data_IF_116788237625
#
_entry.id   IF_116788237625
#
_cell.length_a   1.000
_cell.length_b   1.000
_cell.length_c   1.000
_cell.angle_alpha   90.00
_cell.angle_beta   90.00
_cell.angle_gamma   90.00
#
_symmetry.space_group_name_H-M   'P 1'
#
loop_
_entity.id
_entity.type
_entity.pdbx_description
1 polymer ?
#
# COMPACT_ATOMS: atom_id res chain seq x y z
N UNK A 1 -5.39 26.73 -16.81
CA UNK A 1 -5.76 25.27 -17.24
C UNK A 1 -5.94 24.85 -15.71
N UNK A 2 -6.75 23.98 -15.04
CA UNK A 2 -6.85 23.64 -14.04
C UNK A 2 -6.30 21.84 -14.57
N UNK A 3 -4.85 21.57 -14.26
CA UNK A 3 -4.46 20.19 -14.11
C UNK A 3 -4.27 19.81 -12.59
N UNK A 4 -5.29 18.58 -12.94
CA UNK A 4 -5.06 17.94 -11.53
C UNK A 4 -4.25 16.50 -11.74
N UNK A 5 -3.69 15.88 -10.57
CA UNK A 5 -3.14 14.98 -10.48
C UNK A 5 -3.79 14.52 -9.08
N UNK A 6 -4.23 13.02 -9.62
CA UNK A 6 -5.38 12.47 -8.33
C UNK A 6 -3.58 11.20 -8.29
N UNK A 7 -3.04 10.51 -6.90
CA UNK A 7 -2.54 9.21 -6.44
C UNK A 7 -3.13 7.95 -6.04
N UNK A 8 -2.77 7.40 -6.32
CA UNK A 8 -3.32 6.19 -5.48
C UNK A 8 -1.99 5.47 -5.37
N UNK A 9 -2.07 5.17 -3.97
CA UNK A 9 -0.92 4.40 -3.14
C UNK A 9 -1.75 3.47 -2.59
N UNK A 10 -0.87 2.19 -3.54
CA UNK A 10 -1.81 1.09 -2.70
C UNK A 10 -0.80 -0.27 -2.75
N UNK A 11 -0.45 -1.15 -1.52
CA UNK A 11 0.44 -2.59 -1.65
C UNK A 11 0.04 -3.54 -2.59
N UNK A 12 0.87 -4.13 -3.57
CA UNK A 12 0.90 -5.06 -4.19
C UNK A 12 2.36 -5.66 -4.19
N UNK A 13 1.82 -6.68 -2.97
CA UNK A 13 2.93 -7.22 -2.56
C UNK A 13 4.58 -8.16 -3.30
N UNK A 14 5.70 -7.68 -3.10
CA UNK A 14 6.10 -7.04 -1.87
C UNK A 14 5.92 -5.44 -1.81
N UNK A 15 5.44 -4.56 -2.52
CA UNK A 15 6.38 -3.25 -2.39
C UNK A 15 4.74 -2.52 -2.69
N UNK A 16 5.11 -1.53 -2.10
CA UNK A 16 4.19 0.02 -2.44
C UNK A 16 3.89 0.32 -3.51
N UNK A 17 3.09 0.68 -4.46
CA UNK A 17 3.14 1.05 -5.52
C UNK A 17 2.31 2.25 -5.66
N UNK A 18 2.71 3.49 -6.16
CA UNK A 18 2.15 4.72 -6.82
C UNK A 18 1.52 4.70 -8.60
N UNK A 19 -0.04 5.08 -8.00
CA UNK A 19 -0.47 5.10 -9.74
C UNK A 19 -1.04 6.61 -10.08
N UNK A 20 -0.07 6.89 -10.53
CA UNK A 20 -0.36 8.47 -10.72
C UNK A 20 -1.13 9.04 -11.81
N UNK A 21 -2.28 9.41 -11.74
CA UNK A 21 -2.91 9.64 -12.84
C UNK A 21 -3.38 11.16 -12.72
N UNK A 22 -2.57 12.01 -14.14
CA UNK A 22 -3.18 13.33 -14.63
C UNK A 22 -4.04 13.35 -15.74
N UNK A 23 -5.28 14.36 -15.21
CA UNK A 23 -6.43 14.87 -15.65
C UNK A 23 -5.81 16.39 -16.45
N UNK A 24 -6.41 16.15 -17.73
CA UNK A 24 -5.63 17.31 -18.63
C UNK A 24 -7.66 17.36 -19.59
N UNK A 25 -8.06 18.64 -19.78
CA UNK A 25 -9.41 19.11 -20.30
C UNK A 25 -9.93 17.98 -20.64
N UNK A 26 -8.86 16.93 -22.12
CA UNK A 26 -9.47 16.07 -22.59
C UNK A 26 -8.82 14.69 -22.81
N UNK A 27 -7.84 14.94 -22.25
CA UNK A 27 -7.32 13.59 -21.96
C UNK A 27 -6.82 13.34 -20.58
N UNK A 28 -6.59 11.67 -20.47
CA UNK A 28 -5.79 11.25 -19.53
C UNK A 28 -4.95 10.45 -19.34
N UNK A 29 -3.87 10.61 -19.10
CA UNK A 29 -2.60 9.99 -18.84
C UNK A 29 -2.12 9.12 -17.33
N UNK A 30 -1.86 8.13 -16.98
CA UNK A 30 -1.44 7.32 -15.99
C UNK A 30 -0.01 6.62 -16.18
N UNK A 31 0.85 6.82 -14.53
CA UNK A 31 2.11 6.34 -14.48
C UNK A 31 2.34 5.26 -13.64
N UNK A 32 2.93 4.44 -13.73
CA UNK A 32 2.97 3.59 -12.36
C UNK A 32 4.56 4.19 -11.55
N UNK A 33 4.96 4.11 -10.46
CA UNK A 33 5.97 3.94 -9.84
C UNK A 33 6.19 3.17 -8.02
N UNK A 34 7.22 2.31 -8.51
CA UNK A 34 7.33 1.20 -7.13
C UNK A 34 7.82 1.95 -6.05
N UNK A 35 7.62 2.27 -4.78
CA UNK A 35 8.21 3.19 -4.13
C UNK A 35 9.42 2.27 -2.98
N UNK A 36 8.70 0.53 -3.01
CA UNK A 36 9.80 -0.34 -2.24
C UNK A 36 8.89 -0.28 -0.59
N UNK A 37 9.05 0.59 0.19
CA UNK A 37 8.22 0.51 1.02
C UNK A 37 7.44 1.88 1.36
N UNK A 38 6.10 1.25 1.98
CA UNK A 38 5.08 2.66 2.37
C UNK A 38 5.44 4.32 2.52
N UNK A 39 5.21 4.71 1.59
CA UNK A 39 5.19 6.07 1.20
C UNK A 39 5.27 7.24 2.34
N UNK A 40 5.84 7.55 3.20
CA UNK A 40 4.91 8.77 3.70
C UNK A 40 4.33 10.15 3.06
N UNK A 41 3.58 10.56 3.59
CA UNK A 41 3.01 11.62 3.34
C UNK A 41 3.79 13.08 2.27
N UNK A 42 5.11 13.31 3.00
CA UNK A 42 6.13 13.58 2.78
C UNK A 42 6.61 13.21 1.74
N UNK A 43 7.42 12.11 1.97
CA UNK A 43 7.68 11.68 0.84
C UNK A 43 6.86 11.44 -0.30
N UNK A 44 6.10 11.33 -0.62
CA UNK A 44 5.04 11.10 -1.93
C UNK A 44 4.96 12.80 -2.18
N UNK A 45 4.83 13.67 -1.10
CA UNK A 45 4.38 14.86 -1.80
C UNK A 45 5.96 15.53 -2.08
N UNK A 46 7.10 15.43 -2.04
CA UNK A 46 8.59 15.24 -2.37
C UNK A 46 8.68 14.95 -4.10
N UNK A 47 8.28 13.33 -4.12
CA UNK A 47 8.49 12.66 -5.30
C UNK A 47 7.66 13.21 -6.06
N UNK A 48 6.56 14.12 -5.88
CA UNK A 48 5.65 14.65 -7.23
C UNK A 48 6.43 15.90 -7.32
N UNK A 49 7.02 16.88 -6.63
CA UNK A 49 7.84 18.30 -6.94
C UNK A 49 8.58 17.64 -8.00
N UNK A 50 9.91 16.79 -7.39
CA UNK A 50 10.65 16.45 -7.95
C UNK A 50 11.28 15.41 -8.81
N UNK A 51 10.40 14.08 -9.40
CA UNK A 51 10.67 13.24 -9.63
C UNK A 51 9.42 12.43 -10.77
N UNK A 52 8.13 13.13 -10.23
CA UNK A 52 6.50 13.17 -11.31
C UNK A 52 6.86 13.59 -12.57
N UNK A 53 7.61 14.58 -12.99
CA UNK A 53 7.83 14.69 -14.35
C UNK A 53 8.86 13.66 -15.29
N UNK A 54 9.66 13.00 -14.81
CA UNK A 54 10.26 11.67 -15.00
C UNK A 54 9.73 10.89 -14.75
N UNK A 55 8.39 10.44 -15.00
CA UNK A 55 7.28 9.43 -14.84
C UNK A 55 7.27 9.20 -16.47
N UNK A 56 7.21 7.92 -16.90
CA UNK A 56 6.90 7.76 -18.22
C UNK A 56 5.15 7.60 -17.94
N UNK A 57 4.75 8.30 -18.53
CA UNK A 57 3.09 8.35 -18.41
C UNK A 57 2.53 7.40 -19.96
N UNK A 58 1.89 6.41 -20.16
CA UNK A 58 1.07 5.91 -21.29
C UNK A 58 1.00 7.26 -22.09
N UNK A 59 0.46 6.80 -23.28
CA UNK A 59 -0.20 7.69 -23.89
C UNK A 59 -1.46 8.05 -24.00
N UNK A 60 -1.64 9.59 -23.96
CA UNK A 60 -3.00 10.36 -23.13
C UNK A 60 -3.82 9.90 -24.15
N UNK A 61 -5.20 9.06 -23.58
CA UNK A 61 -6.06 8.53 -23.95
C UNK A 61 -7.33 9.37 -23.62
N UNK A 62 -8.24 9.21 -24.21
CA UNK A 62 -9.68 9.91 -24.25
C UNK A 62 -10.70 9.23 -22.87
N UNK A 63 -10.87 9.44 -22.16
CA UNK A 63 -11.67 8.61 -21.03
C UNK A 63 -10.94 7.31 -20.61
N UNK A 64 -9.67 7.28 -20.29
CA UNK A 64 -9.60 6.17 -19.27
C UNK A 64 -10.75 6.05 -18.05
N UNK A 65 -11.76 5.29 -18.02
CA UNK A 65 -12.06 5.42 -16.75
C UNK A 65 -10.97 3.80 -15.88
N UNK A 66 -10.52 3.98 -15.12
CA UNK A 66 -9.39 3.20 -14.53
C UNK A 66 -10.59 2.04 -13.30
N UNK A 67 -11.30 1.23 -13.84
CA UNK A 67 -11.82 0.45 -13.00
C UNK A 67 -10.93 -0.47 -12.29
N UNK A 68 -10.71 0.31 -11.30
CA UNK A 68 -10.35 -0.30 -10.41
C UNK A 68 -11.46 -1.35 -9.76
N UNK A 69 -11.29 -1.97 -9.76
CA UNK A 69 -12.06 -3.28 -9.08
C UNK A 69 -11.61 -3.14 -7.26
N UNK A 70 -12.37 -2.28 -6.65
CA UNK A 70 -12.56 -1.80 -5.63
C UNK A 70 -12.84 -3.81 -5.17
N UNK A 71 -11.62 -4.14 -4.31
CA UNK A 71 -11.60 -5.82 -3.15
C UNK A 71 -12.31 -5.18 -1.86
N UNK A 72 -13.31 -5.93 -1.53
CA UNK A 72 -13.98 -5.83 -0.26
C UNK A 72 -13.02 -5.59 0.76
N UNK A 73 -13.08 -4.35 1.23
CA UNK A 73 -12.09 -3.95 2.13
C UNK A 73 -12.25 -5.34 3.54
N UNK A 74 -12.93 -5.78 3.81
CA UNK A 74 -13.12 -6.91 4.42
C UNK A 74 -12.01 -8.25 4.16
N UNK A 75 -12.12 -8.48 2.79
CA UNK A 75 -11.42 -9.06 1.39
C UNK A 75 -9.78 -8.91 1.59
N UNK A 76 -10.05 -7.99 1.35
CA UNK A 76 -8.03 -7.24 1.99
C UNK A 76 -7.87 -7.10 3.51
N UNK A 77 -8.43 -7.40 4.43
CA UNK A 77 -7.69 -7.40 5.98
C UNK A 77 -7.68 -9.03 6.12
N UNK A 78 -8.67 -9.55 5.58
CA UNK A 78 -8.58 -11.24 6.06
C UNK A 78 -7.08 -11.70 5.63
N UNK A 79 -6.69 -11.43 3.89
CA UNK A 79 -5.28 -11.43 2.92
C UNK A 79 -3.99 -11.04 3.88
N UNK A 80 -4.83 -9.90 4.94
CA UNK A 80 -3.24 -9.18 4.78
C UNK A 80 -3.39 -10.07 6.36
N UNK A 81 -4.24 -10.20 6.97
CA UNK A 81 -3.84 -11.47 8.27
C UNK A 81 -3.57 -12.66 8.06
N UNK A 82 -4.09 -13.26 6.90
CA UNK A 82 -3.21 -14.36 6.25
C UNK A 82 -1.82 -14.23 5.93
N UNK A 83 -1.41 -13.29 5.03
CA UNK A 83 -0.19 -13.46 5.02
C UNK A 83 0.71 -13.16 6.58
N UNK A 84 0.73 -12.29 7.62
CA UNK A 84 1.27 -12.09 8.78
C UNK A 84 0.89 -13.53 9.50
N UNK A 85 0.17 -14.00 9.32
CA UNK A 85 -0.12 -15.52 10.18
C UNK A 85 1.13 -16.61 9.57
N UNK A 86 0.85 -16.39 8.09
CA UNK A 86 2.13 -17.54 7.66
C UNK A 86 3.47 -16.98 7.94
N UNK A 87 3.57 -15.69 7.62
CA UNK A 87 5.29 -15.19 7.90
C UNK A 87 5.32 -15.19 9.58
N UNK A 88 4.15 -15.26 10.62
CA UNK A 88 4.36 -15.10 12.29
C UNK A 88 4.43 -17.17 12.27
N UNK A 89 4.50 -18.21 11.39
CA UNK A 89 4.82 -19.24 11.86
C UNK A 89 6.03 -19.64 11.60
N UNK A 90 7.01 -18.65 11.09
CA UNK A 90 8.23 -18.79 11.56
C UNK A 90 8.82 -17.64 12.63
N UNK A 91 7.89 -16.92 13.40
CA UNK A 91 8.82 -16.22 14.54
C UNK A 91 7.80 -16.39 15.73
N UNK A 92 8.33 -17.22 16.67
CA UNK A 92 8.36 -17.55 18.16
C UNK A 92 7.16 -16.33 18.52
N UNK A 93 6.30 -17.01 19.64
CA UNK A 93 5.67 -16.41 20.26
C UNK A 93 5.56 -14.95 20.91
N UNK A 94 4.84 -13.89 20.41
CA UNK A 94 5.14 -12.21 21.25
C UNK A 94 5.50 -12.50 22.79
N UNK A 95 7.14 -11.27 22.77
CA UNK A 95 7.00 -11.72 24.11
C UNK A 95 6.12 -11.06 25.43
N UNK A 96 5.20 -10.42 25.04
CA UNK A 96 4.05 -10.67 25.83
C UNK A 96 2.96 -11.54 26.40
N UNK A 97 3.40 -12.68 25.13
CA UNK A 97 2.07 -13.78 25.18
C UNK A 97 3.45 -15.26 25.70
N UNK A 98 4.39 -14.80 25.98
CA UNK A 98 5.01 -15.72 26.69
C UNK A 98 5.39 -15.27 28.11
N UNK A 99 5.49 -14.13 28.33
CA UNK A 99 5.19 -13.74 29.79
C UNK A 99 3.72 -14.01 30.33
N UNK A 100 2.44 -13.77 29.44
CA UNK A 100 1.51 -14.45 29.95
C UNK A 100 1.70 -16.17 30.45
N UNK A 101 2.11 -16.73 29.57
CA UNK A 101 2.03 -18.21 29.78
C UNK A 101 3.08 -18.25 30.93
N UNK A 102 4.06 -17.55 31.27
CA UNK A 102 4.77 -18.03 32.43
C UNK A 102 4.23 -17.56 33.78
N UNK A 103 3.24 -16.86 33.60
CA UNK A 103 2.51 -15.96 35.10
C UNK A 103 1.14 -17.57 35.02
N UNK A 104 0.59 -17.67 33.92
CA UNK A 104 -0.71 -19.15 34.19
C UNK A 104 0.41 -19.74 34.73
N UNK A 105 1.76 -20.35 34.28
CA UNK A 105 2.69 -21.88 34.81
C UNK A 105 2.64 -21.56 36.34
N UNK A 106 3.37 -20.58 36.89
CA UNK A 106 3.55 -20.01 38.30
C UNK A 106 2.01 -20.23 39.38
N UNK A 107 1.15 -19.52 38.78
CA UNK A 107 -0.23 -20.05 39.36
C UNK A 107 -1.29 -20.97 39.78
N UNK A 108 -0.23 -21.98 38.56
CA UNK A 108 -0.93 -24.09 38.30
C UNK A 108 0.48 -24.59 39.44
N UNK A 109 1.35 -24.10 39.80
CA UNK A 109 1.90 -24.91 41.33
C UNK A 109 2.18 -24.07 42.47
N UNK A 110 0.89 -23.46 42.50
CA UNK A 110 0.69 -23.02 43.80
C UNK A 110 -0.52 -22.91 44.18
#
# INVERSE_FOLDING_TARGET
MLHSITVLVYFEGPFWVGLFERHDKDNSAVARHVFGSEPTDAELYQFVLTEYQLLHFSEPEQNIKLTIKRKNPKRISREVRRLMQKSASDVSMTRAQEAIKLEIEKQKDR
#
